data_IF_207116067818
#
_entry.id   IF_207116067818
#
_cell.length_a   1.000
_cell.length_b   1.000
_cell.length_c   1.000
_cell.angle_alpha   90.00
_cell.angle_beta   90.00
_cell.angle_gamma   90.00
#
_symmetry.space_group_name_H-M   'P 1'
#
loop_
_entity.id
_entity.type
_entity.pdbx_description
1 polymer ?
#
# COMPACT_ATOMS: atom_id res chain seq x y z
N UNK A 1 5.90 -5.18 -19.13
CA UNK A 1 6.23 -5.30 -17.95
C UNK A 1 5.90 -6.38 -16.93
N UNK A 2 5.73 -7.56 -16.60
CA UNK A 2 5.30 -8.45 -15.84
C UNK A 2 6.82 -8.56 -14.60
N UNK A 3 6.21 -8.16 -14.10
CA UNK A 3 7.18 -8.22 -12.59
C UNK A 3 6.56 -8.78 -11.21
N UNK A 4 7.53 -10.14 -11.54
CA UNK A 4 6.89 -11.65 -10.71
C UNK A 4 7.31 -11.41 -9.71
N UNK A 5 6.22 -11.25 -8.59
CA UNK A 5 6.37 -11.39 -7.10
C UNK A 5 7.02 -13.03 -6.50
N UNK A 6 8.40 -12.62 -6.08
CA UNK A 6 9.13 -13.86 -5.57
C UNK A 6 9.17 -13.21 -4.45
N UNK A 7 8.51 -13.79 -3.08
CA UNK A 7 8.98 -13.14 -1.80
C UNK A 7 10.51 -13.54 -1.05
N UNK A 8 10.98 -13.26 -1.70
CA UNK A 8 12.74 -13.58 -1.23
C UNK A 8 13.92 -12.30 -2.07
N UNK A 9 13.40 -11.38 -2.95
CA UNK A 9 13.91 -10.39 -3.50
C UNK A 9 13.74 -8.99 -2.93
N UNK A 10 14.69 -8.11 -2.78
CA UNK A 10 14.15 -6.90 -2.58
C UNK A 10 14.61 -6.32 -4.05
N UNK A 11 13.13 -5.45 -4.08
CA UNK A 11 13.05 -4.58 -5.67
C UNK A 11 13.19 -3.24 -5.64
N UNK A 12 14.12 -2.90 -6.36
CA UNK A 12 15.05 -1.42 -6.34
C UNK A 12 14.13 -0.71 -7.62
N UNK A 13 13.53 0.11 -7.65
CA UNK A 13 13.53 0.92 -8.88
C UNK A 13 14.76 1.34 -9.14
N UNK A 14 14.90 2.48 -10.56
CA UNK A 14 15.67 2.59 -11.13
C UNK A 14 16.62 4.14 -10.27
N UNK A 15 15.41 5.13 -9.47
CA UNK A 15 16.08 6.13 -8.33
C UNK A 15 16.34 5.19 -7.54
N UNK A 16 17.05 3.94 -7.41
CA UNK A 16 17.74 3.62 -6.52
C UNK A 16 16.60 3.08 -4.93
N UNK A 17 15.44 3.32 -5.31
CA UNK A 17 13.72 3.06 -3.71
C UNK A 17 14.01 1.66 -3.53
N UNK A 18 13.89 1.15 -2.27
CA UNK A 18 13.83 -0.05 -1.90
C UNK A 18 11.96 -0.35 -2.19
N UNK A 19 11.76 -0.57 -3.32
CA UNK A 19 10.07 -0.94 -3.38
C UNK A 19 9.22 -2.48 -2.57
N UNK A 20 10.47 -3.38 -2.55
CA UNK A 20 9.63 -4.24 -1.46
C UNK A 20 9.45 -3.62 0.25
N UNK A 21 10.77 -2.51 0.80
CA UNK A 21 10.82 -1.88 1.76
C UNK A 21 9.04 -0.88 1.69
N UNK A 22 8.88 -0.05 0.69
CA UNK A 22 8.02 0.77 0.90
C UNK A 22 6.45 0.06 0.92
N UNK A 23 6.50 -0.89 0.23
CA UNK A 23 5.07 -2.07 0.18
C UNK A 23 4.57 -2.56 1.85
N UNK A 24 5.86 -2.82 2.21
CA UNK A 24 5.72 -3.14 3.58
C UNK A 24 5.63 -2.65 4.33
N UNK A 25 5.97 -1.05 4.85
CA UNK A 25 5.33 0.26 5.42
C UNK A 25 4.26 0.54 4.87
N UNK A 26 4.08 0.49 3.55
CA UNK A 26 2.56 0.70 3.39
C UNK A 26 1.45 -0.27 4.47
N UNK A 27 1.45 -1.56 3.81
CA UNK A 27 0.91 -2.47 4.73
C UNK A 27 0.61 -2.36 5.98
N UNK A 28 1.57 -1.70 6.78
CA UNK A 28 1.81 -1.04 8.33
C UNK A 28 1.33 -0.23 8.31
N UNK A 29 1.01 0.56 7.59
CA UNK A 29 0.97 2.29 7.77
C UNK A 29 -0.85 2.36 7.59
N UNK A 30 -1.72 1.03 8.25
CA UNK A 30 -3.01 1.80 8.78
C UNK A 30 -3.79 1.56 7.49
N UNK A 31 -5.19 1.85 7.78
CA UNK A 31 -6.19 1.89 6.32
C UNK A 31 -5.69 2.43 4.83
N UNK A 32 -6.13 1.37 3.89
CA UNK A 32 -5.61 2.05 3.07
C UNK A 32 -6.96 2.84 2.56
N UNK A 33 -6.30 3.76 1.39
CA UNK A 33 -7.31 5.16 0.86
C UNK A 33 -9.00 4.30 0.49
N UNK A 34 -9.25 2.97 0.08
CA UNK A 34 -10.33 2.59 -0.11
C UNK A 34 -10.93 2.23 1.03
N UNK A 35 -10.35 1.39 1.95
CA UNK A 35 -10.90 0.89 3.24
C UNK A 35 -11.31 2.23 4.04
N UNK A 36 -10.63 3.47 4.38
CA UNK A 36 -11.00 4.87 5.15
C UNK A 36 -12.26 5.22 4.27
N UNK A 37 -12.14 5.40 2.40
CA UNK A 37 -13.57 6.00 1.59
C UNK A 37 -14.67 5.58 2.52
N UNK A 38 -14.64 3.89 2.80
CA UNK A 38 -15.45 3.06 3.48
C UNK A 38 -16.05 2.96 4.16
N UNK A 39 -15.01 3.07 5.00
CA UNK A 39 -15.58 3.69 6.79
C UNK A 39 -16.21 4.81 6.93
N UNK A 40 -15.81 6.19 5.68
CA UNK A 40 -16.55 7.34 5.79
C UNK A 40 -17.66 6.94 5.35
N UNK A 41 -18.17 6.29 4.22
CA UNK A 41 -19.50 6.06 3.48
C UNK A 41 -20.31 5.04 4.72
N UNK A 42 -19.98 4.05 5.61
CA UNK A 42 -20.79 3.64 6.43
C UNK A 42 -21.09 4.49 7.86
N UNK A 43 -20.26 5.30 7.87
CA UNK A 43 -20.22 6.59 9.01
C UNK A 43 -21.14 7.60 8.39
N UNK A 44 -22.70 7.47 8.01
CA UNK A 44 -23.35 8.81 7.95
C UNK A 44 -23.00 9.72 8.82
N UNK A 45 -22.48 11.38 7.95
CA UNK A 45 -21.82 12.36 8.08
C UNK A 45 -22.95 13.32 8.90
N UNK A 46 -23.02 13.00 10.19
CA UNK A 46 -23.91 13.26 11.17
C UNK A 46 -23.57 15.15 10.30
N UNK A 47 -24.89 15.75 10.27
CA UNK A 47 -24.71 16.93 9.76
C UNK A 47 -25.80 17.35 11.14
#
# INVERSE_FOLDING_TARGET
MNQSNNPGKDVFASSGTNVSDVKRRNEQSGLSYNQVKEHLARKPIQK
#
